data_IF_132924709789
#
_entry.id   IF_132924709789
#
_cell.length_a   1.000
_cell.length_b   1.000
_cell.length_c   1.000
_cell.angle_alpha   90.00
_cell.angle_beta   90.00
_cell.angle_gamma   90.00
#
_symmetry.space_group_name_H-M   'P 1'
#
loop_
_entity.id
_entity.type
_entity.pdbx_description
1 polymer ?
#
# COMPACT_ATOMS: atom_id res chain seq x y z
N UNK A 1 -7.34 -20.29 4.10
CA UNK A 1 -6.80 -19.25 4.14
C UNK A 1 -8.20 -18.35 4.25
N UNK A 2 -8.64 -17.71 5.53
CA UNK A 2 -10.45 -17.20 5.30
C UNK A 2 -9.90 -15.50 4.40
N UNK A 3 -11.29 -15.32 4.38
CA UNK A 3 -11.24 -14.18 3.68
C UNK A 3 -10.45 -12.85 4.77
N UNK A 4 -10.95 -12.91 6.25
CA UNK A 4 -10.59 -11.93 7.12
C UNK A 4 -8.81 -11.62 6.87
N UNK A 5 -8.28 -13.36 6.91
CA UNK A 5 -6.98 -13.50 6.71
C UNK A 5 -6.25 -13.08 5.68
N UNK A 6 -6.91 -13.33 4.25
CA UNK A 6 -6.33 -12.44 3.21
C UNK A 6 -6.39 -10.91 3.39
N UNK A 7 -7.90 -10.13 3.71
CA UNK A 7 -7.89 -8.87 3.80
C UNK A 7 -6.70 -8.42 5.05
N UNK A 8 -6.36 -9.12 5.87
CA UNK A 8 -5.45 -8.73 6.56
C UNK A 8 -4.24 -8.40 6.48
N UNK A 9 -3.82 -9.58 5.74
CA UNK A 9 -2.55 -9.62 4.62
C UNK A 9 -2.40 -8.56 3.65
N UNK A 10 -3.26 -8.43 2.85
CA UNK A 10 -3.12 -7.35 2.07
C UNK A 10 -3.03 -6.02 2.41
N UNK A 11 -4.31 -5.60 3.87
CA UNK A 11 -3.93 -4.34 4.61
C UNK A 11 -1.73 -4.28 4.85
N UNK A 12 -1.76 -5.50 5.48
CA UNK A 12 -0.20 -5.03 6.02
C UNK A 12 0.82 -5.02 4.59
N UNK A 13 0.49 -5.85 3.34
CA UNK A 13 1.40 -5.26 3.03
C UNK A 13 1.21 -4.20 1.97
N UNK A 14 0.35 -3.74 1.72
CA UNK A 14 -0.25 -2.11 1.33
C UNK A 14 0.01 -1.16 1.91
N UNK A 15 -0.08 -1.25 3.16
CA UNK A 15 0.72 -0.05 4.33
C UNK A 15 2.33 -0.38 4.70
N UNK A 16 2.60 -1.31 4.91
CA UNK A 16 4.31 -1.38 4.75
C UNK A 16 4.80 -0.42 4.23
N UNK A 17 5.75 0.09 4.70
CA UNK A 17 6.83 1.54 4.01
C UNK A 17 8.03 0.45 3.86
N UNK A 18 8.47 0.92 2.30
CA UNK A 18 9.50 0.58 1.81
C UNK A 18 10.51 1.29 1.55
N UNK A 19 12.03 0.90 1.37
CA UNK A 19 12.98 1.47 1.16
C UNK A 19 12.73 2.11 -0.21
N UNK A 20 12.20 1.54 -1.25
CA UNK A 20 13.01 1.90 -2.65
C UNK A 20 11.95 2.87 -2.75
N UNK A 21 10.80 3.17 -2.42
CA UNK A 21 9.85 4.10 -2.48
C UNK A 21 9.98 5.59 -1.57
N UNK A 22 11.38 5.26 -1.44
CA UNK A 22 11.75 6.75 -0.11
C UNK A 22 10.84 6.95 1.21
N UNK A 23 10.68 5.33 1.33
CA UNK A 23 9.78 4.73 2.68
C UNK A 23 8.48 5.14 2.54
N UNK A 24 7.76 5.58 1.56
CA UNK A 24 6.47 5.41 1.46
C UNK A 24 5.67 4.16 1.58
N UNK A 25 4.84 3.17 2.03
CA UNK A 25 3.90 2.75 1.48
C UNK A 25 3.58 2.35 0.35
N UNK A 26 2.94 1.09 -0.30
CA UNK A 26 2.63 0.56 -1.94
C UNK A 26 1.19 2.06 -2.24
N UNK A 27 0.25 1.73 -0.72
CA UNK A 27 -0.83 2.63 -0.80
C UNK A 27 -0.40 3.93 -0.57
N UNK A 28 0.56 5.04 -0.41
CA UNK A 28 0.78 5.94 -0.22
C UNK A 28 1.50 6.48 -1.47
N UNK A 29 2.69 5.52 -1.92
CA UNK A 29 3.08 6.09 -3.50
C UNK A 29 2.20 6.24 -4.28
N UNK A 30 1.01 4.94 -5.15
CA UNK A 30 -0.03 4.97 -5.61
C UNK A 30 -0.93 6.33 -5.40
N UNK A 31 -1.28 6.61 -4.15
CA UNK A 31 -2.15 7.83 -4.17
C UNK A 31 -1.87 9.27 -4.21
N UNK A 32 -0.22 9.26 -4.44
CA UNK A 32 0.57 10.04 -4.77
C UNK A 32 0.26 10.74 -6.18
N UNK A 33 0.65 9.42 -6.95
CA UNK A 33 0.38 9.19 -8.35
C UNK A 33 -0.86 9.69 -9.03
N UNK A 34 -1.93 9.48 -8.31
CA UNK A 34 -3.35 9.36 -8.58
C UNK A 34 -3.51 10.92 -8.38
N UNK A 35 -2.89 12.18 -7.15
CA UNK A 35 -3.06 12.79 -7.60
C UNK A 35 -2.82 13.95 -8.33
N UNK A 36 -1.76 13.27 -9.39
CA UNK A 36 -1.80 14.02 -10.44
C UNK A 36 -2.73 13.82 -11.51
N UNK A 37 -4.02 12.91 -11.36
CA UNK A 37 -4.70 13.13 -12.78
C UNK A 37 -5.72 14.13 -12.36
N UNK A 38 -5.66 14.94 -11.38
CA UNK A 38 -7.03 16.00 -11.76
C UNK A 38 -6.88 16.99 -12.31
#
# INVERSE_FOLDING_TARGET
>A
VSDEELATALRLINLRPRKCLGWKSAHEAFMDELSHLA
#
